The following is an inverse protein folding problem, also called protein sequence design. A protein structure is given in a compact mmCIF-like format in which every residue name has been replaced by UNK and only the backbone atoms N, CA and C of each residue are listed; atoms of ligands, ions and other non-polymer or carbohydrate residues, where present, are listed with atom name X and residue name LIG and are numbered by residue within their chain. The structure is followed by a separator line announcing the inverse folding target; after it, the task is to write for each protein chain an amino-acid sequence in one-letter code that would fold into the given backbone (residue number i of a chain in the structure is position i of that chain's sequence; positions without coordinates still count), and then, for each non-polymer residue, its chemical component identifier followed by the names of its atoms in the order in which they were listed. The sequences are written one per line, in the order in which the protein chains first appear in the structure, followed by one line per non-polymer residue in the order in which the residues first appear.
data_IF_820308393948
#
_entry.id   IF_820308393948
#
_cell.length_a   1.000
_cell.length_b   1.000
_cell.length_c   1.000
_cell.angle_alpha   90.00
_cell.angle_beta   90.00
_cell.angle_gamma   90.00
#
_symmetry.space_group_name_H-M   'P 1'
#
loop_
_entity.id
_entity.type
_entity.pdbx_description
1 polymer ?
#
# COMPACT_ATOMS: atom_id res chain seq x y z
N UNK A 1 -5.53 4.96 5.33
CA UNK A 1 -4.08 4.48 4.53
C UNK A 1 -3.98 5.02 3.37
N UNK A 2 -3.29 6.11 3.10
CA UNK A 2 -2.58 6.82 1.89
C UNK A 2 -2.40 5.92 0.78
N UNK A 3 -2.95 5.53 -0.55
CA UNK A 3 -1.91 5.03 -1.34
C UNK A 3 -1.00 6.20 -1.94
N UNK A 4 0.04 6.04 -2.22
CA UNK A 4 0.90 7.66 -2.80
C UNK A 4 1.73 7.18 -4.37
N UNK A 5 0.89 7.96 -4.68
CA UNK A 5 1.58 8.67 -5.96
C UNK A 5 2.88 8.64 -5.35
N UNK A 6 4.48 8.81 -6.00
CA UNK A 6 5.60 9.21 -5.48
C UNK A 6 5.56 11.02 -5.51
N UNK A 7 5.37 11.74 -4.16
CA UNK A 7 5.51 13.04 -3.87
C UNK A 7 5.86 13.82 -5.51
N UNK A 8 6.87 13.40 -6.28
CA UNK A 8 6.74 14.20 -7.64
C UNK A 8 5.80 13.96 -8.31
N UNK A 9 5.20 12.68 -8.59
CA UNK A 9 3.72 13.00 -9.04
C UNK A 9 2.30 13.75 -8.60
N UNK A 10 2.64 13.43 -7.27
CA UNK A 10 1.48 14.73 -6.35
C UNK A 10 1.64 16.53 -6.99
N UNK A 11 2.85 16.68 -7.10
CA UNK A 11 3.54 17.75 -7.09
C UNK A 11 3.04 18.39 -8.32
N UNK A 12 3.21 17.58 -9.32
CA UNK A 12 3.23 17.77 -10.82
C UNK A 12 1.73 18.06 -10.90
N UNK A 13 1.01 17.33 -10.53
CA UNK A 13 -0.69 17.46 -10.05
C UNK A 13 -1.32 18.31 -9.83
N UNK A 14 -1.13 19.07 -8.81
CA UNK A 14 -1.04 20.13 -7.84
C UNK A 14 -1.17 21.56 -8.67
N UNK A 15 -0.26 21.55 -9.74
CA UNK A 15 0.00 23.37 -10.52
C UNK A 15 0.18 24.43 -9.64
N UNK A 16 1.31 23.82 -8.85
CA UNK A 16 1.71 24.87 -7.96
C UNK A 16 2.48 25.96 -8.13
N UNK A 17 2.04 26.64 -8.60
CA UNK A 17 3.08 28.19 -8.90
C UNK A 17 3.57 28.27 -6.75
N UNK A 18 4.52 27.83 -6.52
CA UNK A 18 4.60 28.06 -5.14
C UNK A 18 6.07 28.64 -5.48
N UNK A 19 6.64 30.14 -6.07
CA UNK A 19 7.71 30.54 -5.66
C UNK A 19 8.12 30.33 -3.76
N UNK A 20 8.68 29.24 -3.66
CA UNK A 20 9.41 28.66 -2.58
C UNK A 20 10.64 29.11 -2.87
N UNK A 21 11.12 30.34 -2.27
CA UNK A 21 12.90 30.53 -2.05
C UNK A 21 13.49 29.15 -0.89
N UNK A 22 13.95 28.11 -1.33
CA UNK A 22 14.84 27.24 -0.45
C UNK A 22 15.95 27.52 -0.26
N UNK A 23 16.92 27.02 0.67
CA UNK A 23 18.25 27.60 0.74
C UNK A 23 19.01 27.44 -0.27
N UNK A 24 20.07 27.51 -0.94
CA UNK A 24 20.68 26.95 -1.59
C UNK A 24 21.61 25.79 -0.78
N UNK A 25 21.47 24.23 -1.83
CA UNK A 25 22.57 23.88 -0.88
C UNK A 25 23.61 23.29 -2.25
N UNK A 26 24.61 23.31 -1.57
CA UNK A 26 26.08 23.51 -2.51
C UNK A 26 26.55 22.31 -2.95
N UNK A 27 26.40 22.21 -4.21
CA UNK A 27 27.07 21.56 -4.85
C UNK A 27 28.54 21.62 -5.23
N UNK A 28 28.70 20.24 -4.02
CA UNK A 28 30.55 20.24 -4.11
C UNK A 28 30.73 18.34 -3.94
N UNK A 29 31.54 17.24 -4.93
CA UNK A 29 32.13 16.58 -4.88
C UNK A 29 31.64 15.48 -5.32
N UNK A 30 31.33 14.84 -6.40
CA UNK A 30 31.29 14.13 -7.46
C UNK A 30 32.77 13.12 -7.25
N UNK A 31 32.39 11.84 -5.91
CA UNK A 31 33.26 10.74 -6.35
C UNK A 31 33.34 9.99 -4.77
N UNK A 32 32.54 9.19 -4.55
CA UNK A 32 33.24 7.61 -4.09
C UNK A 32 32.43 6.64 -3.76
N UNK A 33 32.25 6.11 -4.75
CA UNK A 33 31.28 4.51 -4.62
C UNK A 33 31.58 4.18 -3.04
N UNK A 34 30.88 3.81 -2.73
CA UNK A 34 30.14 2.77 -1.75
C UNK A 34 28.38 2.96 -1.47
N UNK A 35 28.20 1.84 -1.76
CA UNK A 35 26.77 1.50 -1.77
C UNK A 35 26.59 1.33 -0.34
N UNK A 36 26.13 2.94 0.14
CA UNK A 36 25.60 3.01 1.44
C UNK A 36 24.44 2.16 1.74
N UNK A 37 24.13 1.26 1.87
CA UNK A 37 22.66 0.46 2.57
C UNK A 37 22.24 2.15 3.53
N UNK A 38 21.96 2.82 3.16
CA UNK A 38 20.84 3.36 3.94
C UNK A 38 19.99 2.25 4.76
N UNK A 39 19.93 2.31 6.28
CA UNK A 39 19.11 1.26 7.13
C UNK A 39 17.99 2.30 6.74
N UNK A 40 17.02 1.69 6.19
CA UNK A 40 15.73 1.97 6.07
C UNK A 40 14.97 2.09 7.44
N UNK A 41 14.70 2.92 8.09
CA UNK A 41 14.03 3.52 9.38
C UNK A 41 12.80 2.71 9.26
N UNK A 42 12.21 2.12 10.37
CA UNK A 42 10.61 1.69 10.26
C UNK A 42 9.73 3.46 10.64
N UNK A 43 9.03 3.51 9.43
CA UNK A 43 7.95 5.01 10.15
C UNK A 43 6.91 4.32 11.00
N UNK A 44 7.34 4.49 12.12
CA UNK A 44 6.11 4.15 13.19
C UNK A 44 5.72 5.25 13.46
N UNK A 45 4.13 4.87 13.15
CA UNK A 45 2.96 5.74 13.48
C UNK A 45 2.15 5.70 14.63
N UNK A 46 1.87 4.32 15.73
CA UNK A 46 1.56 4.31 16.84
C UNK A 46 2.19 2.87 17.34
N UNK A 47 2.80 2.72 18.47
CA UNK A 47 3.12 1.65 19.35
C UNK A 47 2.45 1.69 20.52
N UNK A 48 2.11 0.64 21.22
CA UNK A 48 1.59 0.19 22.14
C UNK A 48 2.40 -1.21 22.81
N UNK A 49 1.78 -1.85 24.06
CA UNK A 49 2.15 -2.82 24.51
C UNK A 49 2.04 -4.57 23.76
N UNK A 50 0.63 -3.93 22.64
CA UNK A 50 0.00 -5.31 21.95
C UNK A 50 0.00 -4.98 20.57
N UNK A 51 0.38 -3.77 20.17
CA UNK A 51 0.40 -3.33 18.48
C UNK A 51 1.30 -2.39 18.49
N UNK A 52 1.60 -2.65 17.19
CA UNK A 52 2.69 -1.11 16.37
C UNK A 52 1.70 -1.32 14.74
N UNK A 53 1.97 0.04 14.43
CA UNK A 53 1.47 0.45 13.21
C UNK A 53 2.66 1.15 12.52
N UNK A 54 3.25 0.49 11.50
CA UNK A 54 3.78 1.23 10.95
C UNK A 54 3.36 2.22 9.01
N UNK A 55 4.35 2.70 8.81
CA UNK A 55 3.52 3.45 7.35
C UNK A 55 4.69 2.45 6.37
N UNK A 56 4.52 1.84 5.82
CA UNK A 56 5.26 1.38 4.91
C UNK A 56 5.92 1.90 3.40
N UNK A 57 6.82 2.26 3.50
CA UNK A 57 7.01 2.94 1.97
C UNK A 57 7.00 2.36 0.99
N UNK A 58 7.30 2.56 -0.28
CA UNK A 58 7.25 2.04 -1.72
C UNK A 58 8.70 1.20 -1.82
N UNK A 59 8.43 0.83 -3.10
CA UNK A 59 9.30 -0.61 -3.18
C UNK A 59 9.61 -1.28 -1.55
N UNK A 60 8.87 -1.23 -0.57
CA UNK A 60 9.68 -2.41 0.40
C UNK A 60 8.36 -3.44 -0.17
N UNK A 61 8.70 -4.58 0.09
CA UNK A 61 8.34 -6.03 0.64
C UNK A 61 6.88 -6.02 1.97
N UNK A 62 6.09 -6.05 1.79
CA UNK A 62 5.86 -6.90 2.84
C UNK A 62 5.91 -7.96 3.72
N UNK A 63 6.07 -8.76 2.59
CA UNK A 63 6.31 -9.86 3.48
C UNK A 63 7.53 -10.59 1.92
N UNK A 64 8.70 -11.39 2.49
CA UNK A 64 9.43 -11.87 1.29
C UNK A 64 8.54 -12.58 0.08
N UNK A 65 9.10 -12.10 -0.86
CA UNK A 65 8.94 -12.88 -2.14
C UNK A 65 9.71 -14.35 -2.32
N UNK A 66 10.82 -14.36 -2.10
CA UNK A 66 12.23 -14.99 -1.88
C UNK A 66 12.82 -15.11 -0.76
N UNK A 67 13.46 -15.82 -0.65
CA UNK A 67 14.34 -16.13 0.65
C UNK A 67 15.36 -14.99 0.80
N UNK A 68 15.97 -14.72 0.39
CA UNK A 68 17.14 -13.52 -0.10
C UNK A 68 16.66 -11.98 0.41
N UNK A 69 15.06 -12.00 0.04
CA UNK A 69 14.39 -10.84 0.02
C UNK A 69 14.43 -10.35 1.53
N UNK A 70 14.72 -9.14 1.80
CA UNK A 70 14.75 -8.26 2.81
C UNK A 70 13.10 -7.31 3.21
N UNK A 71 12.24 -7.53 4.05
CA UNK A 71 10.59 -7.75 3.95
C UNK A 71 10.69 -6.43 5.47
N UNK A 72 9.31 -6.46 5.13
CA UNK A 72 9.12 -5.12 6.19
C UNK A 72 9.08 -6.37 7.41
N UNK A 73 8.54 -7.47 7.14
CA UNK A 73 8.49 -8.41 8.31
C UNK A 73 9.61 -8.29 9.08
N UNK A 74 10.43 -8.47 8.68
CA UNK A 74 12.46 -8.41 9.28
C UNK A 74 12.62 -7.13 10.19
N UNK A 75 12.22 -6.21 9.38
CA UNK A 75 12.62 -4.86 9.59
C UNK A 75 12.05 -4.47 11.38
N UNK A 76 10.53 -5.33 11.20
CA UNK A 76 9.60 -5.06 12.63
C UNK A 76 10.25 -6.08 13.28
N UNK A 77 10.38 -7.18 12.78
CA UNK A 77 10.81 -8.13 14.21
C UNK A 77 12.22 -7.92 14.71
N UNK A 78 13.53 -7.48 14.10
CA UNK A 78 14.85 -6.83 14.30
C UNK A 78 14.25 -5.46 15.36
N UNK A 79 13.43 -4.99 14.70
CA UNK A 79 13.43 -3.67 15.64
C UNK A 79 12.63 -4.14 17.07
N UNK A 80 11.54 -5.13 17.05
CA UNK A 80 11.22 -5.74 18.61
C UNK A 80 11.92 -6.07 19.18
N UNK A 81 13.42 -6.77 18.83
CA UNK A 81 14.17 -8.03 19.33
C UNK A 81 15.34 -7.20 20.35
N UNK A 82 15.45 -5.35 19.37
CA UNK A 82 16.20 -5.09 20.23
C UNK A 82 15.69 -4.07 20.59
N UNK A 83 14.59 -4.07 21.38
CA UNK A 83 14.20 -3.06 22.45
C UNK A 83 13.43 -4.67 23.76
N UNK A 84 13.07 -4.84 23.09
CA UNK A 84 12.90 -6.21 24.20
C UNK A 84 13.97 -7.04 24.39
N UNK A 85 14.34 -7.17 25.85
CA UNK A 85 15.72 -7.08 26.56
C UNK A 85 15.88 -8.86 26.61
N UNK A 86 14.36 -9.40 26.46
CA UNK A 86 14.27 -10.95 26.44
C UNK A 86 14.82 -11.17 25.07
N UNK A 87 15.64 -11.91 25.19
CA UNK A 87 16.56 -13.21 24.34
C UNK A 87 15.63 -14.35 23.97
N UNK A 88 14.43 -14.75 25.06
CA UNK A 88 13.89 -15.68 25.00
C UNK A 88 12.66 -16.32 24.08
N UNK A 89 12.25 -15.26 23.92
CA UNK A 89 10.65 -15.24 23.41
C UNK A 89 10.80 -15.91 22.13
N UNK A 90 10.55 -16.93 22.06
CA UNK A 90 9.97 -17.81 21.13
C UNK A 90 8.59 -17.16 19.96
N UNK A 91 7.96 -16.23 20.46
CA UNK A 91 7.18 -15.53 19.55
C UNK A 91 7.63 -14.65 18.54
N UNK A 92 7.32 -14.56 17.27
CA UNK A 92 7.98 -13.86 16.03
C UNK A 92 6.69 -12.85 15.53
N UNK A 93 6.61 -11.18 16.07
CA UNK A 93 5.57 -10.53 15.37
C UNK A 93 5.42 -10.88 14.01
N UNK A 94 3.86 -10.54 13.89
CA UNK A 94 3.29 -10.54 12.44
C UNK A 94 2.85 -9.49 11.96
N UNK A 95 2.76 -9.53 10.81
CA UNK A 95 1.92 -8.26 9.79
C UNK A 95 0.43 -8.79 10.00
N UNK A 96 -0.44 -7.99 9.66
CA UNK A 96 -2.33 -8.12 9.87
C UNK A 96 -2.90 -8.41 8.70
N UNK A 97 -2.09 -6.93 7.83
CA UNK A 97 -2.35 -7.38 6.64
C UNK A 97 -1.23 -6.60 5.84
N UNK A 98 -1.12 -6.68 4.39
CA UNK A 98 -0.24 -6.70 3.43
C UNK A 98 -0.64 -5.40 2.16
N UNK A 99 0.48 -4.57 1.98
CA UNK A 99 0.28 -4.24 1.18
C UNK A 99 1.10 -4.37 -0.27
N UNK A 100 1.34 -3.80 -1.64
CA UNK A 100 1.80 -4.17 -2.91
C UNK A 100 3.50 -3.76 -2.09
N UNK A 101 3.96 -4.05 -2.92
CA UNK A 101 5.49 -3.51 -3.16
C UNK A 101 5.63 -1.47 -3.25
N UNK A 102 5.33 -1.23 -4.44
CA UNK A 102 4.64 -0.04 -4.54
C UNK A 102 3.42 0.89 -4.36
N UNK A 103 2.86 -0.31 -2.95
CA UNK A 103 1.75 0.83 -2.06
C UNK A 103 2.31 1.03 -0.86
N UNK A 104 2.13 2.49 -0.83
CA UNK A 104 2.43 2.89 0.58
C UNK A 104 1.26 3.13 1.33
N UNK A 105 2.13 3.13 2.61
CA UNK A 105 0.76 3.24 3.82
C UNK A 105 0.40 2.36 5.01
N UNK A 106 -0.44 2.10 5.75
CA UNK A 106 -0.43 1.40 7.17
C UNK A 106 -0.26 -0.06 7.28
N UNK A 107 0.87 -0.54 7.85
CA UNK A 107 0.74 -2.36 8.03
C UNK A 107 0.62 -2.14 9.71
N UNK A 108 0.04 -2.96 10.78
CA UNK A 108 -0.80 -3.34 11.48
C UNK A 108 0.24 -4.50 11.83
N UNK A 109 0.73 -4.49 13.34
CA UNK A 109 1.41 -5.94 13.44
C UNK A 109 1.05 -6.29 14.92
N UNK A 110 0.85 -7.57 15.24
CA UNK A 110 0.85 -8.31 16.55
C UNK A 110 2.06 -8.31 17.71
N UNK A 111 2.18 -7.32 18.71
CA UNK A 111 3.30 -7.82 19.23
C UNK A 111 2.75 -8.99 19.94
N UNK A 112 2.32 -9.43 20.09
CA UNK A 112 1.66 -10.70 21.48
C UNK A 112 0.97 -11.48 20.43
N UNK A 113 1.15 -13.17 20.96
CA UNK A 113 0.03 -14.03 20.34
C UNK A 113 -0.66 -13.21 20.33
N UNK A 114 -1.99 -13.15 21.66
CA UNK A 114 -2.91 -12.56 21.62
C UNK A 114 -3.21 -11.32 20.33
N UNK A 115 -2.67 -10.48 20.75
CA UNK A 115 -2.81 -8.79 19.85
C UNK A 115 -2.92 -10.02 18.62
N UNK A 116 -2.03 -10.79 17.83
CA UNK A 116 -1.79 -10.81 16.37
C UNK A 116 -3.21 -11.68 15.88
N UNK A 117 -3.38 -12.84 17.33
CA UNK A 117 -4.94 -13.58 16.23
C UNK A 117 -5.91 -12.51 16.72
N UNK A 118 -6.19 -11.74 17.51
CA UNK A 118 -7.04 -11.29 17.58
C UNK A 118 -7.05 -10.01 16.34
N UNK A 119 -6.38 -9.05 15.99
CA UNK A 119 -6.21 -8.15 14.86
C UNK A 119 -6.24 -9.17 13.76
N UNK A 120 -5.46 -10.56 13.14
CA UNK A 120 -6.14 -11.19 12.10
C UNK A 120 -7.87 -11.68 11.78
N UNK A 121 -8.29 -12.27 13.26
CA UNK A 121 -9.89 -12.19 13.14
C UNK A 121 -10.54 -10.93 12.96
N UNK A 122 -10.52 -9.60 13.54
CA UNK A 122 -10.88 -8.44 13.19
C UNK A 122 -10.81 -8.31 11.23
N UNK A 123 -9.45 -8.35 10.87
CA UNK A 123 -9.25 -8.49 9.21
C UNK A 123 -9.56 -9.71 8.87
N UNK A 124 -10.39 -10.87 9.60
CA UNK A 124 -11.00 -11.45 8.72
C UNK A 124 -12.45 -11.53 8.42
N UNK A 125 -12.65 -11.00 9.51
CA UNK A 125 -14.28 -11.08 9.34
C UNK A 125 -14.63 -9.27 9.24
N UNK A 126 -13.94 -8.78 8.64
CA UNK A 126 -14.20 -7.64 8.04
C UNK A 126 -14.42 -6.63 8.98
N UNK A 127 -14.24 -6.41 10.07
CA UNK A 127 -14.43 -5.59 11.39
C UNK A 127 -13.20 -4.33 11.24
N UNK A 128 -12.72 -4.34 10.46
CA UNK A 128 -11.73 -3.07 9.92
C UNK A 128 -12.02 -2.90 8.69
N UNK A 129 -12.09 -1.55 8.46
CA UNK A 129 -12.24 -0.75 7.18
C UNK A 129 -10.69 -0.58 6.58
N UNK A 130 -10.36 -0.66 5.46
CA UNK A 130 -9.65 -0.14 4.60
C UNK A 130 -10.33 0.56 3.66
N UNK A 131 -9.51 2.13 3.79
CA UNK A 131 -9.16 3.04 2.79
C UNK A 131 -8.15 3.51 2.14
N UNK A 132 -8.07 3.86 0.72
CA UNK A 132 -7.19 3.75 -0.39
C UNK A 132 -7.04 4.97 -0.52
N UNK A 133 -6.60 5.98 -0.89
CA UNK A 133 -6.71 6.92 -1.72
C UNK A 133 -5.61 6.79 -2.84
N UNK A 134 -6.45 6.77 -4.42
CA UNK A 134 -5.42 6.73 -5.65
C UNK A 134 -6.19 7.62 -6.38
N UNK A 135 -5.14 7.74 -7.65
CA UNK A 135 -5.44 8.48 -8.87
C UNK A 135 -5.32 7.62 -9.88
N UNK A 136 -6.71 8.07 -10.57
CA UNK A 136 -7.30 7.22 -11.91
C UNK A 136 -7.05 7.91 -13.02
N UNK A 137 -7.11 7.76 -14.60
CA UNK A 137 -7.29 8.14 -15.69
C UNK A 137 -8.75 8.26 -15.82
N UNK A 138 -9.20 9.22 -16.22
CA UNK A 138 -10.61 9.81 -16.67
C UNK A 138 -11.41 10.19 -15.71
N UNK A 139 -12.90 11.05 -15.70
CA UNK A 139 -13.29 11.91 -14.75
C UNK A 139 -14.60 10.39 -13.86
N UNK A 140 -14.49 10.43 -12.75
CA UNK A 140 -15.37 9.60 -12.34
C UNK A 140 -16.63 10.42 -11.69
N UNK A 141 -17.39 10.80 -11.93
CA UNK A 141 -18.71 11.87 -11.37
C UNK A 141 -19.24 11.16 -10.11
N UNK A 142 -19.51 9.52 -9.86
CA UNK A 142 -20.30 9.36 -8.75
C UNK A 142 -19.74 8.34 -7.69
N UNK A 143 -19.65 8.56 -6.68
CA UNK A 143 -19.54 6.65 -5.58
C UNK A 143 -20.46 5.44 -6.40
N UNK A 144 -19.80 4.61 -6.59
CA UNK A 144 -20.29 3.23 -6.57
C UNK A 144 -19.17 2.37 -6.18
N UNK A 145 -19.98 0.90 -5.66
CA UNK A 145 -19.60 -0.28 -5.90
C UNK A 145 -19.04 -1.30 -6.84
N UNK A 146 -18.29 -1.69 -7.41
CA UNK A 146 -17.48 -2.58 -8.03
C UNK A 146 -17.88 -4.04 -7.58
N UNK A 147 -18.80 -4.78 -8.28
CA UNK A 147 -19.03 -6.23 -7.79
C UNK A 147 -18.83 -7.27 -9.38
N UNK A 148 -17.34 -7.66 -8.83
CA UNK A 148 -17.14 -8.88 -9.82
C UNK A 148 -16.28 -9.67 -9.20
N UNK A 149 -16.01 -11.16 -10.09
CA UNK A 149 -15.16 -11.83 -10.02
C UNK A 149 -13.93 -11.75 -10.75
N UNK A 150 -12.57 -11.94 -9.19
CA UNK A 150 -11.05 -11.90 -9.77
C UNK A 150 -10.79 -13.70 -10.26
N UNK A 151 -10.00 -13.63 -11.19
CA UNK A 151 -9.25 -14.70 -11.58
C UNK A 151 -8.06 -14.39 -11.77
N UNK A 152 -6.98 -15.49 -10.98
CA UNK A 152 -5.50 -15.27 -11.30
C UNK A 152 -5.51 -16.16 -12.40
N UNK A 153 -4.27 -15.94 -12.93
CA UNK A 153 -3.45 -17.06 -13.77
C UNK A 153 -2.34 -17.14 -12.69
N UNK A 154 -1.99 -18.12 -12.79
CA UNK A 154 -0.85 -18.46 -11.63
C UNK A 154 0.34 -18.43 -12.50
N UNK A 155 0.72 -18.46 -13.58
CA UNK A 155 1.71 -18.89 -14.41
C UNK A 155 1.70 -17.04 -14.93
N UNK A 156 1.25 -16.39 -14.59
CA UNK A 156 1.69 -15.26 -15.31
C UNK A 156 1.63 -13.86 -14.25
N UNK A 157 0.95 -14.63 -12.87
CA UNK A 157 0.34 -12.94 -12.38
C UNK A 157 -0.60 -12.27 -12.47
N UNK A 158 -1.10 -12.71 -13.76
CA UNK A 158 -2.19 -11.74 -14.16
C UNK A 158 -3.42 -11.80 -13.65
N UNK A 159 -4.43 -10.85 -13.41
CA UNK A 159 -5.53 -10.86 -12.67
C UNK A 159 -6.54 -9.96 -13.68
N UNK A 160 -7.82 -10.55 -13.57
CA UNK A 160 -8.83 -10.57 -14.31
C UNK A 160 -10.11 -10.54 -14.08
N UNK A 161 -10.80 -9.63 -14.65
CA UNK A 161 -12.37 -9.28 -13.72
C UNK A 161 -13.09 -9.91 -14.66
N UNK A 162 -13.74 -10.98 -14.42
CA UNK A 162 -15.39 -11.23 -15.12
C UNK A 162 -16.07 -10.65 -14.28
N UNK A 163 -17.73 -10.34 -15.45
CA UNK A 163 -19.14 -10.15 -14.86
C UNK A 163 -19.50 -11.32 -13.78
N UNK A 164 -19.41 -12.54 -14.71
CA UNK A 164 -20.03 -13.66 -13.27
C UNK A 164 -18.95 -14.72 -13.15
N UNK A 165 -19.77 -15.24 -12.50
CA UNK A 165 -18.90 -16.51 -11.61
C UNK A 165 -18.41 -17.44 -12.32
N UNK A 166 -16.62 -17.68 -12.35
CA UNK A 166 -16.26 -18.99 -13.00
C UNK A 166 -15.63 -19.55 -12.55
N UNK A 167 -15.13 -21.00 -12.82
CA UNK A 167 -14.45 -21.76 -12.16
C UNK A 167 -13.24 -21.28 -11.51
N UNK A 168 -13.02 -21.46 -10.13
CA UNK A 168 -11.53 -20.95 -9.39
C UNK A 168 -11.53 -19.18 -9.56
N UNK A 169 -12.82 -18.58 -10.03
CA UNK A 169 -12.87 -17.08 -9.92
C UNK A 169 -13.11 -17.18 -8.17
N UNK A 170 -12.74 -16.08 -7.50
CA UNK A 170 -13.45 -15.16 -6.48
C UNK A 170 -14.15 -13.64 -6.11
N UNK A 171 -15.61 -13.73 -5.66
CA UNK A 171 -16.12 -12.82 -6.03
C UNK A 171 -15.28 -11.58 -4.65
N UNK A 172 -15.37 -10.49 -5.44
CA UNK A 172 -14.64 -9.06 -5.00
C UNK A 172 -15.64 -7.79 -4.71
N UNK A 173 -15.28 -7.12 -4.24
CA UNK A 173 -15.98 -5.85 -3.78
C UNK A 173 -15.19 -5.08 -3.45
N UNK A 174 -15.59 -3.76 -3.94
CA UNK A 174 -14.68 -2.34 -3.78
C UNK A 174 -15.45 -0.88 -3.83
N UNK A 175 -15.91 -0.14 -3.23
CA UNK A 175 -16.28 1.10 -3.22
C UNK A 175 -14.98 2.12 -3.23
N UNK A 176 -16.18 2.76 -3.70
CA UNK A 176 -15.03 3.89 -4.36
C UNK A 176 -15.80 5.41 -4.22
N UNK A 177 -15.32 6.39 -3.93
CA UNK A 177 -16.19 7.57 -3.66
C UNK A 177 -14.93 8.73 -4.61
N UNK A 178 -15.32 9.61 -5.54
CA UNK A 178 -14.50 10.27 -6.12
C UNK A 178 -14.22 11.55 -5.17
N UNK A 179 -13.37 12.27 -4.95
CA UNK A 179 -12.85 13.52 -4.26
C UNK A 179 -12.48 14.81 -4.79
N UNK A 180 -11.64 14.31 -6.09
CA UNK A 180 -11.08 15.42 -6.37
C UNK A 180 -11.30 15.47 -7.95
N UNK A 181 -11.13 16.67 -8.79
CA UNK A 181 -10.63 16.15 -10.06
C UNK A 181 -10.06 17.52 -10.38
N UNK A 182 -8.86 16.24 -11.61
CA UNK A 182 -7.95 17.26 -12.34
C UNK A 182 -7.73 17.34 -13.86
N UNK A 183 -7.02 18.04 -14.28
CA UNK A 183 -6.42 18.03 -15.64
C UNK A 183 -5.20 17.89 -15.79
N UNK A 184 -4.23 17.28 -16.80
CA UNK A 184 -3.16 17.27 -16.68
C UNK A 184 -2.34 17.02 -18.33
N UNK A 185 -2.01 18.07 -19.16
CA UNK A 185 -1.95 17.58 -20.74
C UNK A 185 -2.99 17.49 -21.46
N UNK A 186 -4.07 17.85 -21.16
CA UNK A 186 -5.11 17.47 -21.76
C UNK A 186 -6.40 16.20 -21.65
N UNK A 187 -5.61 15.60 -20.54
CA UNK A 187 -6.18 13.86 -20.00
C UNK A 187 -6.77 15.08 -18.48
N UNK A 188 -8.05 14.04 -18.28
CA UNK A 188 -8.66 13.99 -17.06
C UNK A 188 -8.12 12.78 -15.79
N UNK A 189 -8.51 13.45 -15.17
CA UNK A 189 -7.95 12.53 -13.66
C UNK A 189 -8.86 12.53 -12.41
N UNK A 190 -9.14 11.59 -11.72
CA UNK A 190 -9.85 12.02 -10.85
C UNK A 190 -9.02 11.35 -9.44
N UNK A 191 -9.17 12.02 -8.61
CA UNK A 191 -8.43 11.43 -7.24
C UNK A 191 -9.75 10.59 -6.30
N UNK A 192 -9.55 9.62 -5.92
CA UNK A 192 -10.82 8.47 -5.58
C UNK A 192 -10.29 7.97 -4.10
N UNK A 193 -11.55 8.27 -3.40
CA UNK A 193 -11.27 7.26 -1.81
C UNK A 193 -11.66 5.72 -1.93
N UNK A 194 -10.86 5.23 -1.69
CA UNK A 194 -11.48 3.46 -2.29
C UNK A 194 -11.55 2.94 -0.57
N UNK A 195 -12.97 2.67 -0.52
CA UNK A 195 -13.36 1.68 0.39
C UNK A 195 -13.04 -0.34 -0.36
N UNK A 196 -12.08 -1.18 0.63
CA UNK A 196 -11.72 -2.19 -0.27
C UNK A 196 -12.22 -2.66 0.80
N UNK A 197 -13.36 -3.17 0.55
CA UNK A 197 -14.37 -4.30 1.44
C UNK A 197 -13.77 -6.07 1.38
N UNK A 198 -13.27 -6.14 0.15
CA UNK A 198 -12.52 -7.65 -0.35
C UNK A 198 -11.30 -7.07 -0.24
N UNK A 199 -9.87 -7.67 0.22
CA UNK A 199 -9.08 -7.84 -0.15
C UNK A 199 -7.98 -8.51 -0.57
N UNK A 200 -8.17 -8.97 -2.06
CA UNK A 200 -7.21 -10.08 -3.03
C UNK A 200 -5.94 -9.17 -3.29
N UNK A 201 -4.79 -9.57 -3.60
CA UNK A 201 -3.48 -8.94 -4.63
C UNK A 201 -4.27 -8.43 -5.82
N UNK A 202 -3.56 -6.97 -6.03
CA UNK A 202 -4.22 -6.32 -7.18
C UNK A 202 -5.63 -6.16 -7.06
N UNK A 203 -6.53 -5.86 -6.48
CA UNK A 203 -8.47 -6.08 -6.51
C UNK A 203 -7.96 -4.55 -6.83
N UNK A 204 -8.02 -3.54 -6.04
CA UNK A 204 -8.41 -2.13 -6.58
C UNK A 204 -7.79 -1.29 -8.22
N UNK A 205 -6.84 -2.16 -8.44
CA UNK A 205 -5.94 -2.01 -9.68
C UNK A 205 -6.99 -2.72 -10.62
N UNK A 206 -7.15 -3.68 -10.54
CA UNK A 206 -8.10 -4.52 -11.52
C UNK A 206 -9.46 -4.60 -11.81
N UNK A 207 -10.09 -3.56 -10.45
CA UNK A 207 -11.52 -3.45 -10.69
C UNK A 207 -11.70 -1.67 -11.42
N UNK A 208 -10.85 -1.25 -11.07
CA UNK A 208 -10.72 0.11 -12.00
C UNK A 208 -10.55 0.45 -13.29
N UNK A 209 -9.35 -0.77 -13.49
CA UNK A 209 -9.05 -0.63 -14.91
C UNK A 209 -10.15 -1.28 -15.69
N UNK A 210 -10.93 -2.46 -14.72
CA UNK A 210 -12.43 -2.96 -15.28
C UNK A 210 -13.40 -2.32 -15.71
N UNK A 211 -13.48 -1.17 -15.60
CA UNK A 211 -14.34 0.23 -15.71
C UNK A 211 -14.04 1.64 -16.50
N UNK A 212 -12.43 0.82 -17.04
CA UNK A 212 -11.78 1.97 -18.20
C UNK A 212 -10.96 3.26 -17.27
N UNK A 213 -11.06 2.89 -15.80
CA UNK A 213 -10.09 4.49 -15.29
C UNK A 213 -8.97 3.94 -14.39
N UNK A 214 -7.85 3.25 -15.04
CA UNK A 214 -6.44 2.93 -14.77
C UNK A 214 -6.44 3.65 -13.66
N UNK A 215 -5.21 3.03 -12.84
CA UNK A 215 -4.65 3.89 -11.65
C UNK A 215 -3.15 4.86 -12.41
N UNK A 216 -3.23 6.10 -12.34
CA UNK A 216 -1.82 6.27 -12.36
C UNK A 216 -0.86 6.28 -11.61
N UNK A 217 0.63 5.84 -12.29
CA UNK A 217 1.66 5.60 -11.72
C UNK A 217 1.85 4.04 -11.60
N UNK A 218 1.14 3.08 -12.06
CA UNK A 218 0.99 1.60 -11.90
C UNK A 218 1.49 1.11 -12.94
N UNK A 219 2.65 0.10 -13.11
CA UNK A 219 3.18 -0.15 -14.03
C UNK A 219 3.12 -1.90 -14.27
#
# INVERSE_FOLDING_TARGET
IKLFLSDETIDKFRGIEQTVNAPAINKTDANKTAVNKKEQSLAIVYEDDEVLVVNKASGMLSQKAKKEDRSLVEYITDYLMTRQQQQDSVFRPGICNRLDRNTTGLIVAGKTVESLQYLNRLFKERELHKYYLCIVKGCIAQKETIDGYLQKEEKSNKVTIQKAKKEGSVRILTAYEPLEYGRYQKEEYTLLKVDLITGKSHQIRAHLQSIGHPLIGDH
#
